data_IF_062792152930
#
_entry.id   IF_062792152930
#
_cell.length_a   1.000
_cell.length_b   1.000
_cell.length_c   1.000
_cell.angle_alpha   90.00
_cell.angle_beta   90.00
_cell.angle_gamma   90.00
#
_symmetry.space_group_name_H-M   'P 1'
#
loop_
_entity.id
_entity.type
_entity.pdbx_description
1 polymer ?
#
# COMPACT_ATOMS: atom_id res chain seq x y z
N UNK A 1 -15.93 8.56 13.29
CA UNK A 1 -14.77 8.68 12.98
C UNK A 1 -14.12 9.69 14.41
N UNK A 2 -15.09 9.86 15.26
CA UNK A 2 -13.96 10.70 16.26
C UNK A 2 -12.48 10.63 16.98
N UNK A 3 -12.06 10.99 17.52
CA UNK A 3 -10.48 10.77 17.55
C UNK A 3 -9.92 10.80 16.81
N UNK A 4 -9.80 10.31 15.43
CA UNK A 4 -8.94 10.43 14.26
C UNK A 4 -8.07 11.57 14.13
N UNK A 5 -8.87 12.78 14.13
CA UNK A 5 -8.20 14.25 13.88
C UNK A 5 -7.01 14.73 14.89
N UNK A 6 -6.86 14.03 15.84
CA UNK A 6 -5.45 13.50 16.46
C UNK A 6 -4.24 12.49 16.30
N UNK A 7 -4.20 12.33 15.01
CA UNK A 7 -3.36 11.37 14.46
C UNK A 7 -3.09 12.39 12.66
N UNK A 8 -1.77 12.19 12.48
CA UNK A 8 -1.29 12.49 11.81
C UNK A 8 -1.14 11.54 10.22
N UNK A 9 -1.67 10.08 10.17
CA UNK A 9 -1.86 9.06 9.35
C UNK A 9 -2.05 8.05 9.79
N UNK A 10 -3.17 7.82 8.95
CA UNK A 10 -3.53 6.19 8.92
C UNK A 10 -3.55 4.87 7.83
N UNK A 11 -3.82 3.71 8.69
CA UNK A 11 -3.72 2.75 7.48
C UNK A 11 -4.84 2.66 7.14
N UNK A 12 -4.92 2.43 5.48
CA UNK A 12 -6.29 2.02 5.01
C UNK A 12 -6.21 0.58 4.56
N UNK A 13 -7.02 -0.07 4.91
CA UNK A 13 -7.65 -1.54 3.60
C UNK A 13 -8.77 -1.16 3.05
N UNK A 14 -8.61 -1.74 1.58
CA UNK A 14 -9.13 -1.71 0.68
C UNK A 14 -9.23 -2.55 -0.21
N UNK A 15 -10.58 -2.92 -1.42
CA UNK A 15 -10.68 -4.22 -2.22
C UNK A 15 -10.30 -3.45 -3.60
N UNK A 16 -8.83 -3.88 -3.65
CA UNK A 16 -8.77 -3.72 -5.28
C UNK A 16 -9.68 -4.40 -6.29
N UNK A 17 -10.76 -3.75 -6.10
CA UNK A 17 -12.31 -4.13 -6.75
C UNK A 17 -12.15 -4.14 -8.31
N UNK A 18 -10.94 -3.75 -9.48
CA UNK A 18 -10.39 -3.97 -10.65
C UNK A 18 -10.36 -5.74 -11.19
N UNK A 19 -9.68 -5.67 -9.81
CA UNK A 19 -8.86 -7.40 -10.36
C UNK A 19 -9.03 -8.23 -9.40
N UNK A 20 -10.56 -7.82 -8.98
CA UNK A 20 -11.57 -8.98 -8.09
C UNK A 20 -12.33 -10.18 -9.55
N UNK A 21 -11.21 -11.12 -9.74
CA UNK A 21 -11.37 -11.77 -10.96
C UNK A 21 -10.87 -13.13 -10.35
N UNK A 22 -11.82 -14.36 -10.84
CA UNK A 22 -11.15 -15.33 -10.12
C UNK A 22 -9.60 -15.90 -10.78
N UNK A 23 -9.61 -16.22 -11.85
CA UNK A 23 -8.44 -16.05 -12.50
C UNK A 23 -7.49 -15.56 -12.17
N UNK A 24 -7.49 -13.71 -12.19
CA UNK A 24 -6.32 -13.04 -11.39
C UNK A 24 -6.17 -13.78 -10.08
N UNK A 25 -7.12 -14.32 -9.18
CA UNK A 25 -7.01 -14.17 -7.74
C UNK A 25 -6.56 -15.48 -7.80
N UNK A 26 -6.27 -16.55 -8.83
CA UNK A 26 -5.69 -17.55 -8.45
C UNK A 26 -4.09 -17.59 -8.98
N UNK A 27 -3.59 -16.26 -9.12
CA UNK A 27 -2.46 -16.29 -9.59
C UNK A 27 -1.15 -16.41 -7.84
N UNK A 28 -0.50 -17.71 -8.42
CA UNK A 28 0.90 -17.16 -7.11
C UNK A 28 2.31 -17.01 -7.55
N UNK A 29 2.66 -16.65 -9.06
CA UNK A 29 3.89 -16.20 -9.63
C UNK A 29 3.36 -14.71 -10.09
N UNK A 30 3.84 -13.64 -9.37
CA UNK A 30 4.65 -12.31 -9.44
C UNK A 30 5.32 -12.19 -11.13
N UNK A 31 6.50 -13.20 -11.40
CA UNK A 31 7.09 -13.08 -12.29
C UNK A 31 8.10 -12.15 -12.17
N UNK A 32 8.82 -11.22 -12.74
CA UNK A 32 9.72 -10.13 -12.28
C UNK A 32 9.24 -8.77 -12.70
N UNK A 33 8.58 -8.47 -11.35
CA UNK A 33 7.91 -6.94 -11.55
C UNK A 33 9.21 -5.65 -11.71
N UNK A 34 10.30 -6.40 -11.18
CA UNK A 34 11.43 -5.20 -10.37
C UNK A 34 12.71 -5.16 -11.37
N UNK A 35 13.24 -3.74 -11.68
CA UNK A 35 13.91 -3.94 -12.86
C UNK A 35 15.29 -4.14 -12.12
N UNK A 36 15.68 -4.42 -10.97
CA UNK A 36 16.72 -5.05 -10.66
C UNK A 36 16.71 -6.08 -10.16
N UNK A 37 15.42 -6.88 -10.43
CA UNK A 37 15.03 -8.21 -10.21
C UNK A 37 15.96 -9.58 -11.05
N UNK A 38 16.47 -10.56 -11.01
CA UNK A 38 16.99 -11.46 -11.81
C UNK A 38 16.30 -12.66 -11.67
N UNK A 39 15.24 -13.39 -10.90
CA UNK A 39 14.36 -13.85 -10.46
C UNK A 39 12.94 -13.91 -10.18
N UNK A 40 12.43 -14.94 -10.51
CA UNK A 40 11.00 -14.73 -10.49
C UNK A 40 10.40 -14.66 -9.31
N UNK A 41 9.26 -13.54 -8.61
CA UNK A 41 8.73 -13.79 -7.37
C UNK A 41 7.39 -14.35 -7.14
N UNK A 42 7.36 -15.23 -6.22
CA UNK A 42 5.60 -15.38 -6.16
C UNK A 42 4.88 -14.20 -4.99
N UNK A 43 3.41 -14.35 -5.64
CA UNK A 43 2.66 -13.11 -5.34
C UNK A 43 2.55 -12.30 -3.40
N UNK A 44 3.08 -13.33 -2.92
CA UNK A 44 3.23 -12.81 -1.30
C UNK A 44 4.29 -12.17 -1.24
N UNK A 45 5.30 -12.25 -2.35
CA UNK A 45 6.68 -11.11 -1.98
C UNK A 45 6.78 -10.29 -2.49
N UNK A 46 5.71 -9.80 -2.68
CA UNK A 46 5.43 -8.53 -3.70
C UNK A 46 3.58 -8.03 -2.53
N UNK A 47 4.07 -6.63 -3.43
CA UNK A 47 2.48 -5.82 -2.91
C UNK A 47 1.65 -5.43 -4.30
N UNK A 48 1.69 -6.87 -5.05
CA UNK A 48 0.34 -6.72 -6.29
C UNK A 48 -0.62 -7.14 -5.95
N UNK A 49 -1.81 -6.14 -6.45
CA UNK A 49 -3.17 -6.21 -6.44
C UNK A 49 -3.38 -8.04 -7.03
N UNK A 50 -2.88 -8.43 -7.37
CA UNK A 50 -3.39 -9.84 -8.16
C UNK A 50 -2.75 -10.69 -7.61
N UNK A 51 -4.06 -11.06 -6.40
CA UNK A 51 -3.46 -11.89 -5.40
C UNK A 51 -5.13 -12.66 -5.06
N UNK A 52 -5.10 -13.72 -4.10
CA UNK A 52 -5.89 -14.52 -3.69
C UNK A 52 -7.05 -13.62 -2.97
N UNK A 53 -6.80 -12.93 -1.98
CA UNK A 53 -7.61 -11.74 -1.78
C UNK A 53 -6.98 -10.51 -2.17
N UNK A 54 -7.48 -9.52 -3.22
CA UNK A 54 -7.12 -8.03 -3.55
C UNK A 54 -7.53 -7.39 -2.45
N UNK A 55 -7.65 -7.78 -0.97
CA UNK A 55 -6.68 -6.40 -0.02
C UNK A 55 -5.32 -5.81 -0.12
N UNK A 56 -5.47 -4.36 -0.51
CA UNK A 56 -4.40 -3.59 -0.62
C UNK A 56 -4.32 -2.54 1.09
N UNK A 57 -2.99 -2.56 0.97
CA UNK A 57 -3.56 -1.47 2.25
C UNK A 57 -2.33 -0.17 1.76
N UNK A 58 -2.78 0.93 2.51
CA UNK A 58 -2.10 2.16 2.10
C UNK A 58 -1.91 2.97 3.41
N UNK A 59 -0.78 4.05 4.04
CA UNK A 59 -0.84 4.67 4.77
C UNK A 59 -1.18 5.74 3.95
N UNK A 60 -1.98 6.41 4.44
CA UNK A 60 -2.36 7.78 4.03
C UNK A 60 -1.99 9.04 5.03
N UNK A 61 -1.78 10.62 4.57
CA UNK A 61 -1.88 11.28 5.00
C UNK A 61 -3.42 12.01 5.44
N UNK A 62 -3.39 12.11 6.63
CA UNK A 62 -4.86 12.93 6.91
C UNK A 62 -4.61 14.10 7.13
N UNK A 63 -5.14 14.81 6.02
CA UNK A 63 -4.89 16.45 5.57
C UNK A 63 -6.05 17.16 6.77
N UNK A 64 -7.37 16.78 6.47
CA UNK A 64 -8.52 16.87 7.17
C UNK A 64 -9.62 15.73 7.36
N UNK A 65 -10.27 15.87 8.55
CA UNK A 65 -11.03 14.73 8.81
C UNK A 65 -12.32 15.20 9.04
N UNK A 66 -13.15 15.22 8.26
CA UNK A 66 -14.89 15.82 8.72
C UNK A 66 -15.17 14.38 9.46
N UNK A 67 -15.47 14.28 10.25
CA UNK A 67 -17.06 13.41 11.49
C UNK A 67 -17.72 13.20 11.61
N UNK A 68 -18.67 14.61 10.94
CA UNK A 68 -19.96 14.36 11.05
C UNK A 68 -20.13 13.74 8.85
N UNK A 69 -19.64 14.38 8.53
CA UNK A 69 -19.89 13.94 7.00
C UNK A 69 -19.45 12.70 6.62
N UNK A 70 -18.35 12.30 7.60
CA UNK A 70 -17.60 10.48 6.98
C UNK A 70 -16.39 10.79 6.27
N UNK A 71 -16.14 12.32 6.44
CA UNK A 71 -14.81 12.41 5.16
C UNK A 71 -13.43 12.53 5.38
N UNK A 72 -12.52 12.01 4.85
CA UNK A 72 -11.22 12.24 4.91
C UNK A 72 -10.66 12.97 3.91
N UNK A 73 -10.27 13.88 3.62
CA UNK A 73 -8.85 14.22 2.97
C UNK A 73 -7.68 14.12 2.70
N UNK A 74 -6.93 13.41 1.96
CA UNK A 74 -5.65 12.40 1.68
C UNK A 74 -5.27 13.51 0.42
N UNK A 75 -3.47 13.79 0.64
CA UNK A 75 -3.27 14.78 -0.54
C UNK A 75 -2.71 12.97 -1.76
N UNK A 76 -2.77 11.78 -0.75
CA UNK A 76 -2.63 10.81 -2.11
C UNK A 76 -3.08 9.56 -1.64
N UNK A 77 -3.52 9.34 -2.83
CA UNK A 77 -4.40 7.45 -2.23
C UNK A 77 -3.88 6.69 -3.65
N UNK A 78 -3.58 5.60 -3.37
CA UNK A 78 -2.99 4.73 -4.22
C UNK A 78 -4.37 3.79 -5.10
N UNK A 79 -5.73 4.00 -4.73
CA UNK A 79 -6.33 3.35 -5.41
C UNK A 79 -7.78 4.27 -6.07
N UNK A 80 -7.98 3.46 -6.99
CA UNK A 80 -9.07 4.13 -8.22
C UNK A 80 -10.19 4.49 -7.71
N UNK A 81 -11.11 5.46 -8.27
CA UNK A 81 -11.99 5.87 -7.52
C UNK A 81 -13.22 5.02 -7.85
N UNK A 82 -14.10 5.05 -7.01
CA UNK A 82 -15.01 4.24 -6.58
C UNK A 82 -14.75 2.87 -5.43
N UNK A 83 -13.24 3.33 -5.27
CA UNK A 83 -12.93 2.04 -4.61
C UNK A 83 -13.69 1.26 -3.32
N UNK A 84 -13.93 0.16 -2.87
CA UNK A 84 -14.68 -0.16 -1.83
C UNK A 84 -13.39 -0.42 -0.58
N UNK A 85 -13.67 0.98 0.39
CA UNK A 85 -12.67 0.71 1.79
C UNK A 85 -13.53 -0.04 2.86
N UNK A 86 -12.36 -0.79 3.41
CA UNK A 86 -12.73 -1.94 3.70
C UNK A 86 -12.95 -1.10 5.81
N UNK A 87 -11.95 -0.75 6.16
CA UNK A 87 -11.24 -0.47 7.09
C UNK A 87 -10.15 0.42 7.43
N UNK A 88 -10.22 0.90 8.20
CA UNK A 88 -9.17 2.40 8.54
C UNK A 88 -8.48 2.32 10.38
N UNK A 89 -7.14 3.01 9.92
CA UNK A 89 -6.96 2.75 11.42
C UNK A 89 -5.86 3.69 11.44
N UNK A 90 -5.94 4.11 12.93
CA UNK A 90 -4.57 5.00 13.31
C UNK A 90 -3.28 4.68 12.90
N UNK A 91 -2.47 5.07 12.08
CA UNK A 91 -0.57 4.96 12.56
C UNK A 91 -0.39 5.44 13.53
N UNK A 92 0.52 3.94 14.25
CA UNK A 92 0.70 4.34 15.84
C UNK A 92 2.47 3.45 15.58
N UNK A 93 3.43 4.20 15.73
CA UNK A 93 4.68 3.86 15.74
C UNK A 93 5.13 2.86 16.50
N UNK A 94 4.25 2.53 17.17
CA UNK A 94 4.46 1.50 18.68
C UNK A 94 4.00 -0.05 18.40
N UNK A 95 3.62 -0.22 16.95
CA UNK A 95 2.86 -1.43 16.56
C UNK A 95 3.48 -1.40 14.91
N UNK A 96 3.42 -0.38 14.24
CA UNK A 96 3.32 -0.25 12.74
C UNK A 96 5.03 -0.18 12.38
N UNK A 97 5.67 0.38 12.82
CA UNK A 97 7.21 0.67 12.64
C UNK A 97 8.02 -0.33 13.12
N UNK A 98 8.88 -0.96 12.54
CA UNK A 98 10.16 -1.30 12.35
C UNK A 98 11.56 -0.91 12.47
N UNK A 99 12.11 -0.47 13.20
CA UNK A 99 13.46 0.49 12.60
C UNK A 99 14.19 0.10 12.15
N UNK A 100 14.33 -1.70 11.86
CA UNK A 100 15.16 -2.02 11.08
C UNK A 100 14.98 -3.35 10.39
N UNK A 101 14.04 -2.55 9.45
CA UNK A 101 13.36 -4.01 8.79
C UNK A 101 14.66 -4.86 7.88
N UNK A 102 14.78 -6.23 7.94
CA UNK A 102 15.64 -6.86 7.24
C UNK A 102 14.61 -6.91 5.57
N UNK A 103 15.51 -6.68 4.57
CA UNK A 103 15.18 -6.28 3.32
C UNK A 103 15.77 -7.48 2.68
N UNK A 104 15.02 -8.39 1.01
CA UNK A 104 16.15 -8.62 0.19
C UNK A 104 17.24 -7.38 -0.25
N UNK A 105 18.34 -8.11 -0.82
CA UNK A 105 19.17 -7.47 -1.86
C UNK A 105 18.45 -6.40 -2.86
N UNK A 106 17.55 -7.13 -3.61
CA UNK A 106 16.93 -6.52 -5.14
C UNK A 106 16.40 -5.31 -4.64
N UNK A 107 15.33 -5.49 -3.30
CA UNK A 107 14.54 -3.63 -2.88
C UNK A 107 15.49 -3.13 -1.81
N UNK A 108 16.83 -3.87 -1.35
CA UNK A 108 17.62 -2.86 -0.14
C UNK A 108 17.77 -1.08 -0.38
N UNK A 109 17.38 -0.89 -1.79
CA UNK A 109 17.09 0.81 -1.98
C UNK A 109 16.28 1.05 -2.00
N UNK A 110 15.05 0.95 -1.52
CA UNK A 110 13.87 1.34 -2.04
C UNK A 110 13.98 2.16 -0.55
N UNK A 111 12.90 3.01 -0.55
CA UNK A 111 12.58 4.03 0.55
C UNK A 111 12.59 3.42 1.95
N UNK A 112 13.25 4.05 2.63
CA UNK A 112 12.65 3.71 4.39
C UNK A 112 11.13 4.25 5.02
N UNK A 113 10.26 5.41 4.47
CA UNK A 113 9.70 5.92 4.92
C UNK A 113 8.57 6.05 3.90
N UNK A 114 7.71 6.40 4.09
CA UNK A 114 6.22 6.86 2.93
C UNK A 114 6.52 8.46 3.12
N UNK A 115 7.09 9.36 3.50
CA UNK A 115 7.80 10.61 3.07
C UNK A 115 8.61 10.62 1.76
N UNK A 116 9.93 9.98 2.13
CA UNK A 116 10.40 9.48 1.03
C UNK A 116 10.65 8.75 -0.32
N UNK A 117 9.38 7.92 0.01
CA UNK A 117 8.43 6.98 -1.19
C UNK A 117 8.26 8.32 -2.23
N UNK A 118 7.48 9.15 -1.62
CA UNK A 118 6.49 10.16 -2.74
C UNK A 118 7.91 10.58 -2.98
N UNK A 119 9.14 10.62 -3.22
CA UNK A 119 10.05 11.34 -3.73
C UNK A 119 10.85 10.43 -4.74
N UNK A 120 10.47 8.67 -4.65
CA UNK A 120 11.68 7.86 -5.29
C UNK A 120 10.84 7.73 -6.75
N UNK A 121 11.83 7.46 -7.33
CA UNK A 121 11.62 6.88 -9.09
C UNK A 121 10.94 5.81 -9.45
N UNK A 122 9.53 5.34 -8.61
CA UNK A 122 9.13 3.90 -8.87
C UNK A 122 8.56 4.03 -10.63
N UNK A 123 8.49 4.94 -11.18
CA UNK A 123 8.47 4.68 -12.57
C UNK A 123 9.71 3.87 -13.15
N UNK A 124 11.11 4.04 -12.70
CA UNK A 124 12.45 3.22 -13.44
C UNK A 124 12.47 2.04 -12.55
N UNK A 125 11.36 1.77 -11.61
CA UNK A 125 11.93 0.52 -10.68
C UNK A 125 10.78 -0.83 -11.14
N UNK A 126 9.81 -0.17 -11.81
CA UNK A 126 9.23 -1.40 -12.19
C UNK A 126 9.48 -1.46 -13.89
N UNK A 127 9.25 -3.10 -14.13
CA UNK A 127 9.23 -3.66 -15.23
C UNK A 127 7.50 -3.23 -16.07
N UNK A 128 6.92 -1.93 -16.70
CA UNK A 128 6.11 -2.51 -17.41
C UNK A 128 6.35 -2.41 -18.78
#
# INVERSE_FOLDING_TARGET
>A
MRGLEGFGHAVVIWWAHEVDDPDLSALMDAGRPYARLDHDLGIFSTRSPLRSNPLALTVIKLASVDVEAGIIETPYFDAQDGTPVLDLKPNTPSIDRVERPQLPAWCAHWPGSVETSGDFDWAGEFRF
#
